data_IF_986043615660
#
_entry.id   IF_986043615660
#
_cell.length_a   1.000
_cell.length_b   1.000
_cell.length_c   1.000
_cell.angle_alpha   90.00
_cell.angle_beta   90.00
_cell.angle_gamma   90.00
#
_symmetry.space_group_name_H-M   'P 1'
#
loop_
_entity.id
_entity.type
_entity.pdbx_description
1 polymer ?
#
# COMPACT_ATOMS: atom_id res chain seq x y z
N UNK A 1 -10.60 -7.97 -18.83
CA UNK A 1 -9.70 -8.97 -19.41
C UNK A 1 -9.47 -8.60 -20.69
N UNK A 2 -8.41 -7.58 -20.99
CA UNK A 2 -8.29 -6.91 -22.25
C UNK A 2 -8.10 -8.13 -23.50
N UNK A 3 -7.51 -8.88 -22.93
CA UNK A 3 -7.08 -10.32 -24.01
C UNK A 3 -8.47 -10.94 -24.75
N UNK A 4 -9.70 -10.84 -23.96
CA UNK A 4 -10.76 -11.49 -24.17
C UNK A 4 -11.98 -10.78 -24.22
N UNK A 5 -11.95 -9.62 -24.24
CA UNK A 5 -12.89 -8.26 -23.60
C UNK A 5 -14.27 -9.16 -22.21
N UNK A 6 -13.61 -9.60 -21.81
CA UNK A 6 -14.78 -10.14 -21.10
C UNK A 6 -14.72 -9.74 -19.21
N UNK A 7 -15.32 -9.73 -18.23
CA UNK A 7 -14.70 -9.26 -16.84
C UNK A 7 -13.93 -10.27 -16.73
N UNK A 8 -13.06 -9.90 -15.66
CA UNK A 8 -11.64 -10.70 -15.15
C UNK A 8 -12.18 -11.98 -13.94
N UNK A 9 -13.03 -11.19 -13.26
CA UNK A 9 -14.03 -12.49 -11.97
C UNK A 9 -12.79 -13.06 -11.26
N UNK A 10 -12.70 -14.50 -11.20
CA UNK A 10 -11.66 -14.86 -10.15
C UNK A 10 -10.46 -14.99 -11.01
N UNK A 11 -10.49 -14.88 -12.23
CA UNK A 11 -9.13 -14.20 -13.52
C UNK A 11 -8.59 -13.00 -13.15
N UNK A 12 -9.40 -12.73 -12.13
CA UNK A 12 -8.30 -11.32 -11.29
C UNK A 12 -7.16 -11.72 -10.97
N UNK A 13 -6.13 -11.29 -10.82
CA UNK A 13 -4.87 -11.86 -10.28
C UNK A 13 -5.15 -11.13 -8.55
N UNK A 14 -4.12 -12.13 -7.62
CA UNK A 14 -4.23 -11.83 -6.61
C UNK A 14 -3.26 -10.57 -6.13
N UNK A 15 -3.97 -9.76 -5.66
CA UNK A 15 -3.49 -8.32 -5.19
C UNK A 15 -3.22 -8.20 -3.38
N UNK A 16 -2.11 -7.88 -3.23
CA UNK A 16 -1.24 -7.11 -2.20
C UNK A 16 -1.10 -5.69 -1.36
N UNK A 17 -1.26 -5.25 -0.37
CA UNK A 17 -1.06 -3.84 0.05
C UNK A 17 -0.03 -3.15 -0.37
N UNK A 18 1.05 -4.00 -1.34
CA UNK A 18 2.14 -3.46 -1.85
C UNK A 18 1.67 -3.10 -2.83
N UNK A 19 1.50 -4.37 -3.97
CA UNK A 19 0.78 -3.67 -5.26
C UNK A 19 0.12 -2.52 -5.01
N UNK A 20 -0.79 -2.17 -4.24
CA UNK A 20 -1.58 -0.58 -3.76
C UNK A 20 -0.76 0.34 -4.19
N UNK A 21 0.00 0.18 -2.88
CA UNK A 21 1.07 1.60 -2.81
C UNK A 21 1.66 1.62 -3.70
N UNK A 22 1.95 0.57 -4.51
CA UNK A 22 3.29 0.67 -5.77
C UNK A 22 2.14 1.17 -7.01
N UNK A 23 1.27 0.95 -6.86
CA UNK A 23 0.20 1.88 -7.75
C UNK A 23 -0.12 3.61 -7.56
N UNK A 24 -0.32 3.55 -6.19
CA UNK A 24 -0.72 5.07 -6.06
C UNK A 24 0.73 5.89 -6.17
N UNK A 25 1.95 5.31 -5.41
CA UNK A 25 3.27 5.94 -5.91
C UNK A 25 3.40 6.16 -7.69
N UNK A 26 3.30 5.19 -8.56
CA UNK A 26 3.25 5.38 -9.60
C UNK A 26 2.53 6.53 -10.22
N UNK A 27 0.98 6.27 -9.80
CA UNK A 27 0.47 7.68 -9.98
C UNK A 27 0.34 9.15 -9.42
N UNK A 28 1.10 9.40 -8.41
CA UNK A 28 1.74 10.23 -7.44
C UNK A 28 2.51 10.73 -8.39
N UNK A 29 3.58 9.67 -9.24
CA UNK A 29 4.48 10.25 -9.87
C UNK A 29 4.43 10.64 -11.29
N UNK A 30 2.66 10.18 -12.07
CA UNK A 30 2.52 10.51 -13.56
C UNK A 30 1.62 11.90 -13.20
N UNK A 31 1.23 12.21 -12.56
CA UNK A 31 0.35 13.45 -11.92
C UNK A 31 1.65 14.79 -11.86
N UNK A 32 3.04 14.38 -11.78
CA UNK A 32 3.88 15.42 -11.23
C UNK A 32 3.97 15.53 -9.74
N UNK A 33 4.04 14.72 -9.14
CA UNK A 33 3.56 14.81 -7.22
C UNK A 33 5.55 14.77 -7.82
N UNK A 34 6.57 15.72 -6.90
CA UNK A 34 7.63 15.83 -6.08
C UNK A 34 7.93 14.97 -4.99
N UNK A 35 7.10 14.60 -3.98
CA UNK A 35 7.61 14.02 -2.77
C UNK A 35 5.76 14.32 -2.25
N UNK A 36 5.93 13.74 -1.25
CA UNK A 36 4.34 13.69 -0.03
C UNK A 36 4.64 14.23 1.29
N UNK A 37 4.19 15.29 1.76
CA UNK A 37 4.70 15.52 3.44
C UNK A 37 4.15 14.40 4.06
N UNK A 38 3.09 13.87 4.19
CA UNK A 38 2.55 12.63 5.31
C UNK A 38 1.63 11.90 4.78
N UNK A 39 1.76 10.70 4.81
CA UNK A 39 0.54 10.02 4.70
C UNK A 39 -0.14 9.00 5.47
N UNK A 40 -1.53 9.50 5.69
CA UNK A 40 -2.56 9.56 7.19
C UNK A 40 -3.06 8.40 6.84
N UNK A 41 -4.04 7.45 7.36
CA UNK A 41 -4.46 5.99 7.21
C UNK A 41 -4.92 5.76 8.29
N UNK A 42 -6.59 4.99 8.40
CA UNK A 42 -6.55 3.91 9.42
C UNK A 42 -6.89 2.49 9.07
N UNK A 43 -7.15 1.58 10.07
CA UNK A 43 -7.22 0.03 9.60
C UNK A 43 -6.45 -0.22 8.12
N UNK A 44 -6.80 -0.47 7.45
CA UNK A 44 -6.20 -0.96 5.82
C UNK A 44 -5.66 0.13 5.52
N UNK A 45 -5.79 1.75 5.30
CA UNK A 45 -5.16 2.16 5.05
C UNK A 45 -4.10 3.06 6.27
N UNK A 46 -3.87 2.54 7.01
CA UNK A 46 -2.74 2.39 8.35
C UNK A 46 -1.84 1.15 7.49
N UNK A 47 -2.13 0.13 7.17
CA UNK A 47 -1.26 -0.88 6.16
C UNK A 47 -0.41 0.04 5.27
N UNK A 48 -1.44 0.69 4.79
CA UNK A 48 -1.10 1.16 3.57
C UNK A 48 0.62 2.37 3.76
N UNK A 49 0.02 3.35 4.54
CA UNK A 49 0.91 4.00 5.49
C UNK A 49 2.25 3.56 5.87
N UNK A 50 2.06 2.15 6.43
CA UNK A 50 3.20 1.31 7.06
C UNK A 50 3.91 0.85 5.19
N UNK A 51 3.26 0.40 4.01
CA UNK A 51 3.74 0.04 2.87
C UNK A 51 4.36 1.07 2.44
N UNK A 52 4.07 2.26 2.29
CA UNK A 52 4.68 3.48 2.29
C UNK A 52 6.19 4.07 2.29
N UNK A 53 6.13 4.18 3.60
CA UNK A 53 6.95 4.32 4.86
C UNK A 53 8.45 3.05 4.14
N UNK A 54 8.03 1.61 4.17
CA UNK A 54 8.73 0.70 3.20
C UNK A 54 8.98 0.53 2.15
N UNK A 55 8.36 1.87 0.96
CA UNK A 55 8.56 0.92 -0.40
C UNK A 55 9.63 2.86 -0.53
N UNK A 56 8.72 3.71 -0.08
CA UNK A 56 9.30 5.26 -0.38
C UNK A 56 10.00 6.00 0.72
N UNK A 57 10.73 5.16 1.30
CA UNK A 57 11.26 5.94 2.65
C UNK A 57 10.52 6.88 3.24
N UNK A 58 11.26 7.40 4.20
CA UNK A 58 10.43 8.16 5.41
C UNK A 58 11.92 9.23 5.62
N UNK A 59 11.51 10.18 6.39
CA UNK A 59 12.82 11.11 7.16
C UNK A 59 13.67 10.31 8.07
N UNK A 60 13.00 9.75 8.52
CA UNK A 60 13.94 9.27 9.69
C UNK A 60 14.63 7.87 9.21
N UNK A 61 14.07 7.18 8.66
CA UNK A 61 14.73 6.20 7.27
C UNK A 61 14.36 6.59 5.54
N UNK A 62 15.56 7.03 5.20
CA UNK A 62 15.68 7.03 3.63
C UNK A 62 15.75 5.80 2.58
N UNK A 63 16.08 4.90 3.49
CA UNK A 63 15.73 3.96 2.42
C UNK A 63 14.39 4.07 1.22
N UNK A 64 14.50 3.31 0.28
CA UNK A 64 13.42 3.17 -0.09
C UNK A 64 13.91 2.59 -1.47
N UNK A 65 12.81 1.55 -2.05
CA UNK A 65 13.02 0.71 -3.30
C UNK A 65 13.33 1.28 -4.45
N UNK A 66 13.60 2.53 -4.83
CA UNK A 66 13.86 2.62 -6.39
C UNK A 66 15.26 3.16 -5.93
N UNK A 67 15.81 3.29 -4.99
CA UNK A 67 17.52 3.59 -4.53
C UNK A 67 17.74 4.92 -4.75
N UNK A 68 16.23 5.81 -4.52
CA UNK A 68 17.11 7.54 -4.59
C UNK A 68 17.63 7.88 -2.83
N UNK A 69 18.71 8.46 -3.32
CA UNK A 69 19.13 9.41 -1.93
C UNK A 69 17.79 10.25 -0.91
N UNK A 70 16.81 10.43 -1.48
CA UNK A 70 15.65 11.44 -0.98
C UNK A 70 14.18 10.44 -1.23
N UNK A 71 13.69 10.64 0.50
CA UNK A 71 12.63 9.57 0.02
C UNK A 71 11.74 10.86 -0.33
N UNK A 72 10.61 9.79 -0.94
CA UNK A 72 9.41 10.15 -1.57
C UNK A 72 8.44 10.94 -0.86
N UNK A 73 8.33 10.21 0.64
CA UNK A 73 7.47 10.27 1.95
C UNK A 73 8.44 10.94 2.59
N UNK A 74 7.84 11.98 3.15
CA UNK A 74 8.68 12.51 4.60
C UNK A 74 8.03 12.27 5.84
N UNK A 75 7.18 11.57 6.16
CA UNK A 75 6.00 11.39 7.20
C UNK A 75 5.02 10.11 7.27
N UNK A 76 4.81 9.70 8.34
CA UNK A 76 3.72 8.69 7.65
C UNK A 76 2.88 8.73 9.29
N UNK A 77 1.51 8.35 8.82
CA UNK A 77 1.19 8.58 10.69
C UNK A 77 -0.54 7.43 10.17
N UNK A 78 -0.05 6.12 10.53
CA UNK A 78 -0.90 4.73 11.02
C UNK A 78 -1.96 4.81 11.99
N UNK A 79 -3.20 4.76 11.41
CA UNK A 79 -4.01 4.24 12.77
C UNK A 79 -4.78 3.15 13.04
N UNK A 80 -4.53 2.56 14.24
CA UNK A 80 -5.95 1.45 14.46
C UNK A 80 -5.30 -0.12 13.67
N UNK A 81 -4.05 -0.08 13.21
CA UNK A 81 -3.58 -1.03 12.41
C UNK A 81 -2.59 -1.78 13.41
N UNK A 82 -1.97 -2.73 12.97
CA UNK A 82 -0.42 -3.68 12.86
C UNK A 82 0.34 -3.14 12.05
N UNK A 83 1.48 -3.96 12.51
CA UNK A 83 2.18 -4.04 10.93
C UNK A 83 2.62 -5.10 10.04
N UNK A 84 1.80 -6.16 10.43
CA UNK A 84 1.40 -7.70 9.87
C UNK A 84 -0.03 -7.50 10.63
N UNK A 85 -1.10 -9.28 9.73
CA UNK A 85 -2.06 -9.41 10.34
C UNK A 85 -1.80 -10.73 11.12
N UNK A 86 -2.55 -10.14 12.54
CA UNK A 86 -2.43 -11.12 13.43
C UNK A 86 -3.66 -12.50 12.99
N UNK A 87 -3.56 -13.78 13.68
CA UNK A 87 -4.23 -14.73 13.40
C UNK A 87 -5.84 -14.47 13.42
N UNK A 88 -5.89 -13.42 14.61
CA UNK A 88 -6.98 -13.14 15.14
C UNK A 88 -7.91 -12.43 13.82
N UNK A 89 -7.29 -11.54 13.12
CA UNK A 89 -7.63 -10.52 12.15
C UNK A 89 -7.78 -11.38 10.49
N UNK A 90 -6.73 -12.49 10.64
CA UNK A 90 -7.22 -13.31 9.66
C UNK A 90 -8.18 -14.52 9.61
N UNK A 91 -8.64 -14.74 11.20
CA UNK A 91 -9.68 -15.73 11.28
C UNK A 91 -10.99 -14.77 10.71
N UNK A 92 -11.04 -13.61 11.60
CA UNK A 92 -12.24 -12.67 11.32
C UNK A 92 -12.56 -12.73 9.77
N UNK A 93 -11.14 -11.88 9.47
CA UNK A 93 -11.26 -12.01 7.32
C UNK A 93 -11.88 -13.30 6.42
N UNK A 94 -11.38 -14.43 6.96
CA UNK A 94 -11.76 -15.52 6.57
C UNK A 94 -13.30 -15.94 6.87
N UNK A 95 -14.14 -15.57 8.06
CA UNK A 95 -15.13 -15.80 8.19
C UNK A 95 -15.91 -14.75 7.30
N UNK A 96 -15.77 -13.79 7.64
CA UNK A 96 -16.71 -12.92 6.16
C UNK A 96 -16.16 -12.88 4.65
N UNK A 97 -15.46 -14.00 4.20
CA UNK A 97 -15.11 -14.35 2.68
C UNK A 97 -16.24 -15.59 2.68
N UNK A 98 -16.40 -16.79 3.95
CA UNK A 98 -17.66 -17.55 3.57
C UNK A 98 -19.15 -17.54 3.95
N UNK A 99 -19.22 -16.20 3.79
CA UNK A 99 -20.74 -15.48 4.60
C UNK A 99 -21.28 -15.08 3.47
#
# INVERSE_FOLDING_TARGET
HPQTGSVYGNDFPDISVQDTVRLQLKMLKSIGVRGVKCVVGGSFGGMQCVEYAAQAGTSANPWNLDGSSSPFVRSVIPIGCGAAHTGWQIAISEVQRQA
#
